data_IF_452748564132
#
_entry.id   IF_452748564132
#
_cell.length_a   1.000
_cell.length_b   1.000
_cell.length_c   1.000
_cell.angle_alpha   90.00
_cell.angle_beta   90.00
_cell.angle_gamma   90.00
#
_symmetry.space_group_name_H-M   'P 1'
#
loop_
_entity.id
_entity.type
_entity.pdbx_description
1 polymer ?
#
# COMPACT_ATOMS: atom_id res chain seq x y z
N UNK A 1 -8.02 5.48 11.55
CA UNK A 1 -9.20 6.03 12.40
C UNK A 1 -9.61 5.35 13.34
N UNK A 2 -9.18 3.82 13.65
CA UNK A 2 -9.36 2.67 14.92
C UNK A 2 -8.94 3.56 15.69
N UNK A 3 -7.70 3.59 15.87
CA UNK A 3 -7.34 4.53 16.97
C UNK A 3 -7.55 5.78 17.67
N UNK A 4 -8.43 6.65 17.03
CA UNK A 4 -9.13 7.66 16.94
C UNK A 4 -10.56 6.90 18.09
N UNK A 5 -11.62 6.34 17.43
CA UNK A 5 -12.42 5.76 17.70
C UNK A 5 -12.00 4.70 19.69
N UNK A 6 -10.86 4.46 19.41
CA UNK A 6 -10.35 3.77 20.76
C UNK A 6 -10.35 4.79 22.27
N UNK A 7 -10.25 6.09 21.82
CA UNK A 7 -9.97 6.94 22.73
C UNK A 7 -10.96 7.55 24.10
N UNK A 8 -11.03 6.71 25.12
CA UNK A 8 -11.71 7.11 26.06
C UNK A 8 -13.07 6.45 26.28
N UNK A 9 -13.65 5.52 25.34
CA UNK A 9 -14.99 4.55 25.35
C UNK A 9 -15.04 3.38 25.36
N UNK A 10 -16.35 2.60 25.52
CA UNK A 10 -16.30 1.28 25.19
C UNK A 10 -16.45 1.52 23.62
N UNK A 11 -15.85 0.22 22.91
CA UNK A 11 -15.82 -0.12 21.80
C UNK A 11 -16.57 -1.50 21.25
N UNK A 12 -17.59 -1.84 20.55
CA UNK A 12 -17.06 -2.83 19.98
C UNK A 12 -17.31 -3.09 18.24
N UNK A 13 -16.27 -3.79 17.84
CA UNK A 13 -15.94 -4.48 16.80
C UNK A 13 -16.53 -5.46 16.04
N UNK A 14 -17.16 -5.59 15.25
CA UNK A 14 -17.71 -6.33 14.53
C UNK A 14 -16.46 -6.72 13.38
N UNK A 15 -16.27 -8.09 13.49
CA UNK A 15 -14.31 -8.11 12.83
C UNK A 15 -14.85 -8.47 11.55
N UNK A 16 -13.87 -8.61 10.56
CA UNK A 16 -13.94 -9.27 9.37
C UNK A 16 -12.35 -9.62 8.64
N UNK A 17 -12.82 -10.50 7.54
CA UNK A 17 -11.42 -11.21 7.10
C UNK A 17 -10.32 -9.85 6.02
N UNK A 18 -9.32 -10.05 6.04
CA UNK A 18 -8.24 -9.15 5.49
C UNK A 18 -8.15 -10.13 4.33
N UNK A 19 -8.02 -9.17 3.18
CA UNK A 19 -8.24 -9.83 1.65
C UNK A 19 -6.41 -9.73 1.45
N UNK A 20 -5.76 -8.82 2.05
CA UNK A 20 -4.19 -8.83 2.17
C UNK A 20 -3.49 -9.59 3.09
N UNK A 21 -3.91 -10.75 3.62
CA UNK A 21 -3.97 -11.45 5.13
C UNK A 21 -2.22 -12.32 4.41
N UNK A 22 -1.32 -10.98 4.39
CA UNK A 22 0.21 -11.63 5.08
C UNK A 22 0.68 -10.51 5.39
N UNK A 23 1.72 -11.04 5.95
CA UNK A 23 2.92 -10.17 7.22
C UNK A 23 4.07 -9.85 6.07
N UNK A 24 4.78 -8.25 5.64
CA UNK A 24 5.13 -8.40 4.42
C UNK A 24 5.51 -6.51 4.48
N UNK A 25 6.57 -6.40 4.16
CA UNK A 25 7.29 -5.50 3.45
C UNK A 25 7.91 -4.40 4.71
N UNK A 26 8.20 -2.79 4.81
CA UNK A 26 9.39 -2.64 5.95
C UNK A 26 7.95 -2.40 6.85
N UNK A 27 8.27 -2.07 8.26
CA UNK A 27 7.63 -1.83 9.88
C UNK A 27 8.57 -0.13 9.57
N UNK A 28 7.00 0.74 10.10
CA UNK A 28 7.13 2.06 9.70
C UNK A 28 8.25 2.38 10.57
N UNK A 29 8.71 3.31 10.51
CA UNK A 29 9.92 3.94 11.36
C UNK A 29 9.41 5.71 11.98
N UNK A 30 9.83 5.67 13.02
CA UNK A 30 9.14 6.19 13.90
C UNK A 30 9.20 7.70 13.38
N UNK A 31 10.30 8.13 12.71
CA UNK A 31 10.14 9.55 11.91
C UNK A 31 9.62 9.53 10.50
N UNK A 32 8.82 8.27 10.13
CA UNK A 32 7.40 8.22 9.16
C UNK A 32 5.84 8.42 9.35
N UNK A 33 5.93 8.71 10.70
CA UNK A 33 4.66 8.70 11.50
C UNK A 33 3.80 9.48 10.75
N UNK A 34 2.42 9.29 10.49
CA UNK A 34 1.42 10.30 9.41
C UNK A 34 0.17 9.82 9.98
N UNK A 35 -0.93 10.16 8.66
CA UNK A 35 -2.57 9.79 8.96
C UNK A 35 -1.91 8.43 8.41
N UNK A 36 -1.42 7.89 7.12
CA UNK A 36 -1.83 6.96 6.50
C UNK A 36 -0.84 5.99 7.19
N UNK A 37 0.18 6.08 8.32
CA UNK A 37 1.13 5.35 8.85
C UNK A 37 0.84 5.60 10.41
N UNK A 38 0.05 5.47 11.20
CA UNK A 38 0.33 5.83 12.82
C UNK A 38 1.31 4.54 13.76
N UNK A 39 0.43 3.66 13.40
CA UNK A 39 1.42 2.35 14.29
C UNK A 39 2.91 2.48 13.91
N UNK A 40 3.67 1.80 14.26
CA UNK A 40 4.65 0.83 14.01
C UNK A 40 4.92 -0.47 13.68
N UNK A 41 4.03 -0.75 12.66
CA UNK A 41 3.08 -2.29 11.85
C UNK A 41 3.85 -1.87 10.47
N UNK A 42 4.32 -3.45 9.84
CA UNK A 42 4.62 -3.64 8.41
C UNK A 42 3.43 -3.07 7.63
N UNK A 43 3.71 -2.37 6.59
CA UNK A 43 2.65 -2.50 5.29
C UNK A 43 1.73 -3.13 5.06
N UNK A 44 1.52 -4.69 5.20
CA UNK A 44 1.21 -5.43 4.91
C UNK A 44 1.22 -6.25 6.59
N UNK A 45 -0.04 -5.58 7.61
CA UNK A 45 0.44 -6.26 8.60
C UNK A 45 -0.55 -7.33 9.35
N UNK A 46 -1.20 -8.66 8.57
CA UNK A 46 -1.72 -9.21 8.77
C UNK A 46 -2.88 -9.55 9.24
N UNK A 47 -2.85 -8.40 10.09
CA UNK A 47 -4.31 -8.47 11.05
C UNK A 47 -5.89 -8.09 10.44
N UNK A 48 -6.45 -8.84 10.68
CA UNK A 48 -7.90 -8.43 10.69
C UNK A 48 -8.03 -6.87 11.52
N UNK A 49 -9.35 -6.44 11.35
CA UNK A 49 -9.32 -4.79 11.85
C UNK A 49 -9.75 -5.19 13.11
N UNK A 50 -10.44 -6.39 14.20
CA UNK A 50 -10.18 -6.71 15.32
C UNK A 50 -9.11 -6.79 15.97
N UNK A 51 -8.30 -7.37 15.08
CA UNK A 51 -6.67 -8.08 15.88
C UNK A 51 -5.67 -7.24 16.36
N UNK A 52 -5.91 -6.25 15.14
CA UNK A 52 -5.67 -4.74 15.08
C UNK A 52 -5.86 -3.73 16.05
N UNK A 53 -7.01 -3.51 16.38
CA UNK A 53 -7.96 -2.79 17.37
C UNK A 53 -7.39 -3.84 18.98
N UNK A 54 -7.16 -4.68 18.86
CA UNK A 54 -6.49 -5.54 19.95
C UNK A 54 -5.53 -5.31 20.36
N UNK A 55 -4.24 -5.58 19.30
CA UNK A 55 -2.88 -5.10 19.50
C UNK A 55 -2.79 -4.22 19.37
N UNK A 56 -3.11 -2.65 19.10
CA UNK A 56 -3.15 -1.21 19.28
C UNK A 56 -3.74 -0.94 20.90
N UNK A 57 -4.59 -1.44 21.53
CA UNK A 57 -5.05 -1.70 23.04
C UNK A 57 -4.14 -2.30 23.65
N UNK A 58 -3.67 -3.69 23.30
CA UNK A 58 -2.78 -4.27 24.28
C UNK A 58 -1.53 -4.52 24.50
N UNK A 59 -1.12 -3.51 23.23
CA UNK A 59 0.65 -3.03 23.47
C UNK A 59 0.64 -1.59 23.63
N UNK A 60 -0.54 -0.96 24.29
CA UNK A 60 -0.73 0.57 25.03
C UNK A 60 -0.28 1.90 23.79
N UNK A 61 -1.09 1.28 22.54
CA UNK A 61 -0.29 2.33 21.44
C UNK A 61 -1.30 3.49 21.94
N UNK A 62 -2.36 3.46 22.47
CA UNK A 62 -3.52 4.48 22.84
C UNK A 62 -2.57 6.04 23.44
N UNK A 63 -3.09 7.03 23.00
CA UNK A 63 -2.45 8.24 23.81
C UNK A 63 -2.65 8.45 25.13
N UNK A 64 -0.92 9.12 25.68
CA UNK A 64 -0.93 8.41 27.17
C UNK A 64 -1.17 7.15 27.77
N UNK A 65 -1.08 6.02 26.81
CA UNK A 65 -0.85 4.41 27.34
C UNK A 65 -2.13 4.39 27.84
N UNK A 66 -3.47 4.99 27.57
CA UNK A 66 -4.69 4.32 27.86
C UNK A 66 -5.10 3.05 26.66
N UNK A 67 -6.23 2.42 28.38
CA UNK A 67 -6.93 1.38 27.58
C UNK A 67 -8.16 1.36 26.72
N UNK A 68 -9.06 0.98 26.15
CA UNK A 68 -10.43 0.91 26.14
C UNK A 68 -10.59 -0.28 26.08
N UNK A 69 -11.91 -0.14 27.04
CA UNK A 69 -12.98 -1.44 26.89
C UNK A 69 -13.77 -1.97 25.88
N UNK A 70 -12.52 -3.06 24.98
CA UNK A 70 -12.48 -3.42 23.74
C UNK A 70 -13.55 -4.55 23.56
N UNK A 71 -14.81 -4.98 23.09
CA UNK A 71 -14.90 -6.02 22.52
C UNK A 71 -15.19 -6.33 20.94
N UNK A 72 -14.44 -7.21 20.53
CA UNK A 72 -14.21 -7.53 19.25
C UNK A 72 -15.20 -9.22 19.02
N UNK A 73 -16.14 -8.83 17.84
CA UNK A 73 -17.19 -10.06 17.51
C UNK A 73 -16.19 -10.76 16.74
N UNK A 74 -15.66 -12.18 16.68
CA UNK A 74 -14.85 -12.83 15.77
C UNK A 74 -15.81 -12.64 14.28
N UNK A 75 -14.98 -12.79 13.21
CA UNK A 75 -15.81 -13.59 12.27
C UNK A 75 -15.93 -15.42 12.34
N UNK A 76 -16.88 -15.79 12.05
CA UNK A 76 -17.18 -17.11 11.99
C UNK A 76 -16.78 -17.76 10.22
N UNK A 77 -16.58 -18.85 10.19
CA UNK A 77 -16.12 -19.92 9.31
C UNK A 77 -14.81 -19.02 8.57
N UNK A 78 -13.78 -18.08 8.76
CA UNK A 78 -13.04 -17.81 8.04
C UNK A 78 -11.83 -17.91 8.61
N UNK A 79 -10.74 -18.41 8.34
CA UNK A 79 -9.40 -18.18 8.83
C UNK A 79 -8.63 -17.88 7.97
N UNK A 80 -7.23 -17.19 8.96
CA UNK A 80 -5.93 -16.67 8.19
C UNK A 80 -5.33 -17.96 7.35
N UNK A 81 -4.73 -17.07 6.14
CA UNK A 81 -4.38 -17.93 5.23
C UNK A 81 -5.55 -18.28 4.03
N UNK A 82 -7.16 -18.15 4.29
CA UNK A 82 -8.05 -18.07 3.41
C UNK A 82 -8.41 -17.08 2.62
N UNK A 83 -8.24 -16.84 1.05
CA UNK A 83 -8.81 -16.41 0.19
C UNK A 83 -9.57 -15.59 0.84
N UNK A 84 -10.12 -13.92 0.42
CA UNK A 84 -11.60 -13.61 0.61
C UNK A 84 -11.87 -12.84 -0.38
N UNK A 85 -12.92 -12.32 -0.82
CA UNK A 85 -13.53 -11.56 -1.80
C UNK A 85 -14.19 -10.49 -0.92
N UNK A 86 -13.86 -9.35 -0.77
CA UNK A 86 -14.65 -8.54 -0.22
C UNK A 86 -16.20 -8.38 -1.25
N UNK A 87 -17.24 -8.12 -0.41
CA UNK A 87 -18.70 -8.22 -0.83
C UNK A 87 -19.29 -7.15 -0.71
N UNK A 88 -18.15 -5.70 -0.55
CA UNK A 88 -18.27 -4.27 -0.89
C UNK A 88 -16.88 -3.88 -1.29
N UNK A 89 -16.87 -3.02 -2.74
CA UNK A 89 -15.42 -2.12 -2.84
C UNK A 89 -15.11 -1.58 -1.80
N UNK A 90 -14.20 -1.72 -1.11
CA UNK A 90 -13.49 -0.30 0.29
C UNK A 90 -13.28 0.99 -0.26
N UNK A 91 -13.15 1.07 -1.84
CA UNK A 91 -12.83 2.26 -2.17
C UNK A 91 -13.83 2.39 -3.89
N UNK A 92 -13.94 3.47 -4.60
CA UNK A 92 -14.30 3.65 -6.00
C UNK A 92 -12.76 3.18 -6.43
N UNK A 93 -11.82 3.73 -5.95
CA UNK A 93 -10.17 3.68 -6.97
C UNK A 93 -10.44 1.65 -6.52
N UNK A 94 -10.66 0.62 -5.47
CA UNK A 94 -10.24 -0.63 -5.37
C UNK A 94 -11.70 -1.22 -5.98
N UNK A 95 -11.68 -1.26 -7.47
CA UNK A 95 -13.31 -1.89 -8.06
C UNK A 95 -13.37 -3.46 -7.32
N UNK A 96 -12.33 -4.30 -7.57
CA UNK A 96 -12.25 -5.68 -7.09
C UNK A 96 -10.96 -6.43 -6.74
N UNK A 97 -11.06 -7.41 -6.62
CA UNK A 97 -9.78 -8.31 -5.96
C UNK A 97 -8.67 -8.40 -6.51
N UNK A 98 -8.40 -7.78 -8.05
CA UNK A 98 -7.27 -7.47 -8.38
C UNK A 98 -6.26 -6.24 -7.93
N UNK A 99 -7.71 -4.93 -8.12
CA UNK A 99 -7.05 -3.85 -7.59
C UNK A 99 -6.99 -4.09 -5.90
N UNK A 100 -7.09 -4.39 -5.35
CA UNK A 100 -6.80 -4.93 -3.94
C UNK A 100 -5.63 -5.66 -3.48
N UNK A 101 -5.71 -6.82 -4.21
CA UNK A 101 -4.18 -7.21 -4.14
C UNK A 101 -2.82 -7.06 -5.18
N UNK A 102 -2.85 -6.11 -5.92
CA UNK A 102 -2.19 -5.56 -6.36
C UNK A 102 -1.75 -4.07 -5.57
N UNK A 103 -2.79 -3.44 -4.65
CA UNK A 103 -2.33 -2.04 -4.37
C UNK A 103 -1.18 -1.73 -3.46
N UNK A 104 -0.78 -2.91 -2.16
CA UNK A 104 0.11 -2.47 -1.55
C UNK A 104 1.64 -2.38 -2.09
N UNK A 105 1.52 -3.20 -3.27
CA UNK A 105 2.86 -2.70 -3.65
C UNK A 105 3.07 -1.47 -4.92
N UNK A 106 1.73 -1.00 -5.21
CA UNK A 106 1.55 -0.32 -6.17
C UNK A 106 1.03 1.15 -5.96
N UNK A 107 0.31 1.30 -4.54
CA UNK A 107 -0.18 2.46 -3.06
C UNK A 107 0.93 3.43 -3.64
N UNK A 108 2.66 3.09 -3.59
CA UNK A 108 3.71 3.87 -3.17
C UNK A 108 3.96 4.96 -4.61
N UNK A 109 3.65 4.30 -5.99
CA UNK A 109 4.01 5.16 -6.95
C UNK A 109 3.04 6.25 -6.97
N UNK A 110 2.00 6.46 -5.92
CA UNK A 110 1.37 8.04 -5.68
C UNK A 110 2.29 8.94 -5.10
N UNK A 111 3.52 8.86 -4.95
CA UNK A 111 5.04 9.80 -4.45
C UNK A 111 5.89 9.76 -5.94
N UNK A 112 5.16 9.27 -7.05
CA UNK A 112 6.19 9.27 -8.20
C UNK A 112 5.79 9.80 -9.73
N UNK A 113 6.35 10.03 -10.55
CA UNK A 113 5.49 10.48 -11.98
C UNK A 113 4.92 9.44 -13.40
N UNK A 114 4.52 7.92 -11.79
CA UNK A 114 4.04 7.12 -12.66
C UNK A 114 2.20 7.11 -12.56
N UNK A 115 1.42 7.34 -13.46
CA UNK A 115 -0.24 6.95 -12.95
C UNK A 115 -0.35 5.55 -12.62
N UNK A 116 -1.11 5.04 -11.52
CA UNK A 116 -2.05 4.09 -11.26
C UNK A 116 -3.28 3.79 -11.83
N UNK A 117 -2.95 4.50 -13.23
CA UNK A 117 -4.61 4.00 -13.79
C UNK A 117 -5.58 4.90 -12.72
N UNK A 118 -5.62 5.71 -11.76
CA UNK A 118 -6.54 6.62 -11.63
C UNK A 118 -7.53 7.17 -12.94
N UNK A 119 -8.71 7.49 -12.74
CA UNK A 119 -9.14 8.50 -14.39
C UNK A 119 -9.35 7.06 -15.39
N UNK A 120 -9.52 6.35 -14.89
CA UNK A 120 -9.94 4.19 -15.97
C UNK A 120 -10.59 3.90 -14.99
N UNK A 121 -11.05 2.48 -15.72
CA UNK A 121 -11.88 1.14 -14.97
C UNK A 121 -11.08 0.31 -14.42
N UNK A 122 -10.11 1.19 -14.18
CA UNK A 122 -8.72 -0.20 -14.29
C UNK A 122 -7.65 0.76 -12.98
N UNK A 123 -8.15 1.48 -12.04
CA UNK A 123 -7.13 2.20 -11.55
C UNK A 123 -6.37 0.98 -10.33
N UNK A 124 -5.28 0.93 -9.77
CA UNK A 124 -4.60 0.23 -9.39
C UNK A 124 -3.97 -1.20 -10.02
N UNK A 125 -4.45 -1.49 -11.76
CA UNK A 125 -4.54 -2.63 -12.26
C UNK A 125 -3.69 -2.57 -13.42
N UNK A 126 -3.70 -0.85 -13.91
CA UNK A 126 -2.94 -0.11 -15.30
C UNK A 126 -1.39 0.68 -14.10
N UNK A 127 -0.23 0.42 -15.01
CA UNK A 127 0.46 1.73 -14.59
C UNK A 127 1.13 1.93 -15.82
N UNK A 128 1.44 3.10 -15.62
CA UNK A 128 2.52 3.82 -16.52
C UNK A 128 3.05 5.30 -16.48
N UNK A 129 3.10 5.97 -17.44
CA UNK A 129 3.83 7.32 -17.67
C UNK A 129 3.56 8.01 -19.58
N UNK A 130 3.24 9.02 -19.44
CA UNK A 130 3.69 9.79 -20.76
C UNK A 130 5.57 9.54 -21.36
N UNK A 131 5.78 9.68 -19.89
CA UNK A 131 7.18 10.03 -20.52
C UNK A 131 8.12 8.77 -20.89
N UNK A 132 7.65 8.19 -20.89
CA UNK A 132 8.27 6.20 -20.71
C UNK A 132 7.28 5.45 -22.02
N UNK A 133 8.51 4.35 -22.65
CA UNK A 133 7.97 3.59 -23.28
C UNK A 133 8.33 2.00 -23.22
N UNK A 134 8.13 1.67 -22.05
CA UNK A 134 8.52 0.22 -21.38
C UNK A 134 7.41 -1.06 -21.70
N UNK A 135 6.67 -0.70 -22.74
CA UNK A 135 5.47 -1.69 -23.82
C UNK A 135 4.85 -1.32 -24.62
N UNK A 136 4.29 -1.82 -25.15
CA UNK A 136 3.23 -1.10 -26.45
C UNK A 136 2.31 -1.12 -25.86
N UNK A 137 1.61 -1.36 -24.22
CA UNK A 137 0.22 -1.32 -23.63
C UNK A 137 0.36 0.66 -23.31
N UNK A 138 -0.99 1.05 -23.54
CA UNK A 138 -1.28 2.48 -23.34
C UNK A 138 -2.70 2.85 -22.53
N UNK A 139 -2.80 3.70 -21.77
CA UNK A 139 -4.39 3.44 -21.55
C UNK A 139 -4.37 5.56 -21.45
N UNK A 140 -5.55 5.87 -21.29
CA UNK A 140 -5.60 7.55 -21.62
C UNK A 140 -6.54 7.66 -19.84
N UNK A 141 -6.23 8.50 -18.85
CA UNK A 141 -6.89 8.94 -17.84
C UNK A 141 -7.61 9.88 -18.05
N UNK A 142 -8.53 9.45 -18.08
CA UNK A 142 -10.25 10.62 -17.82
C UNK A 142 -10.95 11.22 -16.62
N UNK A 143 -11.67 12.31 -16.74
CA UNK A 143 -12.74 12.53 -15.74
C UNK A 143 -13.14 11.39 -15.21
N UNK A 144 -13.81 10.71 -14.71
CA UNK A 144 -14.73 9.72 -14.52
C UNK A 144 -15.52 10.26 -13.33
N UNK A 145 -16.64 10.17 -13.42
CA UNK A 145 -17.73 10.43 -12.23
C UNK A 145 -17.75 8.95 -11.24
N UNK A 146 -17.83 9.56 -9.83
CA UNK A 146 -17.98 8.11 -8.88
C UNK A 146 -16.40 7.86 -9.12
N UNK A 147 -15.47 7.99 -9.60
CA UNK A 147 -13.84 7.77 -9.26
C UNK A 147 -12.77 9.44 -9.16
N UNK A 148 -12.06 9.44 -10.03
CA UNK A 148 -11.27 10.63 -10.23
C UNK A 148 -11.29 11.60 -11.02
N UNK A 149 -11.97 13.01 -10.64
CA UNK A 149 -12.41 13.75 -11.85
C UNK A 149 -10.98 14.69 -12.12
N UNK A 150 -10.19 14.66 -11.75
CA UNK A 150 -8.56 15.40 -11.66
C UNK A 150 -7.67 14.30 -11.51
N UNK A 151 -7.60 12.87 -12.77
CA UNK A 151 -6.21 11.96 -12.84
C UNK A 151 -5.33 13.14 -12.74
N UNK A 152 -3.69 12.06 -12.51
CA UNK A 152 -2.84 12.51 -13.03
C UNK A 152 -2.58 11.85 -14.28
N UNK A 153 -2.06 12.78 -15.15
CA UNK A 153 -1.99 12.96 -16.75
C UNK A 153 -3.51 12.31 -17.45
N UNK A 154 -4.75 13.06 -16.52
CA UNK A 154 -5.90 13.46 -17.67
C UNK A 154 -5.85 14.20 -19.04
N UNK A 155 -5.89 13.40 -20.05
CA UNK A 155 -6.11 13.12 -21.07
C UNK A 155 -4.84 12.85 -21.79
N UNK A 156 -3.85 12.48 -21.49
CA UNK A 156 -2.72 11.80 -22.45
C UNK A 156 -2.80 10.13 -21.84
N UNK A 157 -1.90 9.90 -23.17
CA UNK A 157 -1.77 8.25 -23.24
C UNK A 157 -0.24 8.46 -21.76
N UNK A 158 -0.77 7.17 -21.39
CA UNK A 158 0.27 6.45 -20.57
C UNK A 158 0.61 5.57 -21.37
N UNK A 159 1.83 5.43 -21.21
CA UNK A 159 2.70 4.29 -21.38
C UNK A 159 3.04 3.00 -20.51
N UNK A 160 2.95 1.57 -20.23
CA UNK A 160 2.91 0.87 -19.18
C UNK A 160 3.04 -0.58 -19.25
N UNK A 161 2.49 -0.65 -18.27
CA UNK A 161 1.94 -2.25 -17.69
C UNK A 161 0.45 -2.54 -17.82
N UNK A 162 -0.48 -3.59 -18.02
CA UNK A 162 -1.82 -3.74 -18.07
C UNK A 162 -1.20 -5.21 -16.71
N UNK A 163 -2.03 -4.89 -15.72
CA UNK A 163 -1.46 -5.76 -14.32
C UNK A 163 -2.99 -6.69 -14.54
N UNK A 164 -4.36 -6.33 -15.27
CA UNK A 164 -5.64 -6.62 -14.85
C UNK A 164 -5.36 -7.99 -14.77
N UNK A 165 -4.63 -8.80 -15.66
CA UNK A 165 -4.54 -10.37 -15.65
C UNK A 165 -3.24 -10.79 -14.90
N UNK A 166 -2.50 -10.74 -14.62
CA UNK A 166 -1.16 -11.40 -14.11
C UNK A 166 -1.64 -12.23 -12.99
N UNK A 167 -1.18 -12.72 -12.29
CA UNK A 167 -0.88 -13.44 -10.14
C UNK A 167 -0.40 -12.43 -9.95
N UNK A 168 -1.11 -11.54 -9.04
CA UNK A 168 -1.03 -10.94 -7.97
C UNK A 168 0.70 -11.54 -7.22
N UNK A 169 0.99 -10.23 -6.24
CA UNK A 169 2.41 -11.01 -5.55
C UNK A 169 1.82 -11.33 -4.21
N UNK A 170 2.16 -12.64 -3.71
CA UNK A 170 1.83 -12.82 -2.45
C UNK A 170 2.57 -12.10 -1.38
N UNK A 171 2.11 -11.04 -1.18
CA UNK A 171 3.20 -9.91 -0.30
C UNK A 171 3.26 -8.90 -0.84
N UNK A 172 4.32 -8.04 -0.52
CA UNK A 172 4.91 -6.61 -0.71
C UNK A 172 5.99 -6.79 -1.66
N UNK A 173 5.83 -6.11 -2.71
CA UNK A 173 6.98 -5.95 -4.09
C UNK A 173 7.25 -4.64 -4.54
N UNK A 174 8.72 -4.39 -4.96
CA UNK A 174 9.13 -3.33 -5.14
C UNK A 174 9.34 -3.45 -6.42
N UNK A 175 9.10 -4.47 -7.03
CA UNK A 175 9.70 -5.15 -8.80
C UNK A 175 9.18 -3.93 -9.32
N UNK A 176 7.94 -3.53 -9.61
CA UNK A 176 7.82 -2.43 -10.54
C UNK A 176 8.34 -1.34 -9.88
N UNK A 177 8.60 -0.41 -9.13
CA UNK A 177 9.12 0.85 -8.65
C UNK A 177 10.45 0.95 -9.08
N UNK A 178 10.71 -0.46 -8.94
CA UNK A 178 12.70 -0.17 -9.63
C UNK A 178 12.55 -0.27 -11.05
N UNK A 179 11.92 -1.14 -11.53
CA UNK A 179 11.75 -1.54 -12.64
C UNK A 179 11.57 0.12 -13.64
N UNK A 180 10.93 0.91 -13.28
CA UNK A 180 10.26 2.44 -13.63
C UNK A 180 11.48 3.26 -13.00
N UNK A 181 11.99 3.04 -11.79
CA UNK A 181 12.89 4.04 -11.60
C UNK A 181 13.86 3.38 -12.70
N UNK A 182 14.10 2.43 -13.00
CA UNK A 182 15.79 2.04 -13.94
C UNK A 182 15.34 2.57 -15.07
N UNK A 183 14.05 2.87 -15.60
CA UNK A 183 13.75 3.13 -17.11
C UNK A 183 13.84 4.88 -16.86
N UNK A 184 13.11 5.22 -16.29
CA UNK A 184 13.92 6.66 -15.51
C UNK A 184 15.17 6.87 -15.76
N UNK A 185 16.20 6.03 -14.92
CA UNK A 185 17.61 6.58 -14.94
C UNK A 185 18.23 6.31 -16.65
N UNK A 186 17.36 5.44 -16.94
CA UNK A 186 17.73 5.03 -18.57
C UNK A 186 17.55 5.93 -19.07
N UNK A 187 16.45 7.04 -19.39
CA UNK A 187 16.54 8.24 -20.01
C UNK A 187 17.29 9.30 -19.82
N UNK A 188 18.08 9.38 -18.33
CA UNK A 188 18.59 10.60 -18.11
C UNK A 188 17.92 11.73 -17.15
N UNK A 189 16.19 10.95 -16.96
CA UNK A 189 15.43 11.57 -15.97
C UNK A 189 15.25 10.95 -14.70
N UNK A 190 16.10 10.72 -13.75
CA UNK A 190 16.28 9.68 -12.47
C UNK A 190 15.59 10.76 -11.68
N UNK A 191 16.08 11.90 -11.40
CA UNK A 191 15.30 13.13 -10.83
C UNK A 191 14.21 13.79 -10.83
N UNK A 192 13.36 13.17 -12.05
CA UNK A 192 11.99 13.23 -12.21
C UNK A 192 10.99 11.78 -11.56
N UNK A 193 11.56 11.25 -11.36
CA UNK A 193 11.32 10.01 -11.25
C UNK A 193 10.28 10.35 -9.53
N UNK A 194 10.28 10.61 -8.66
CA UNK A 194 10.26 11.07 -7.93
C UNK A 194 9.59 12.51 -7.19
N UNK A 195 8.11 12.29 -7.66
CA UNK A 195 7.66 13.77 -7.85
C UNK A 195 7.30 14.17 -6.48
N UNK A 196 6.84 13.43 -5.53
CA UNK A 196 6.44 13.76 -4.24
C UNK A 196 7.67 12.54 -3.45
N UNK A 197 8.69 13.00 -3.03
CA UNK A 197 9.44 11.88 -2.34
C UNK A 197 9.03 11.50 -1.00
N UNK A 198 8.86 12.69 0.08
CA UNK A 198 8.29 12.62 1.29
C UNK A 198 6.56 12.31 1.19
N UNK A 199 5.96 11.76 0.26
CA UNK A 199 4.76 11.29 0.28
C UNK A 199 4.96 9.78 0.14
N UNK A 200 6.25 9.42 -0.57
CA UNK A 200 6.48 8.00 -1.14
C UNK A 200 6.96 7.82 0.03
N UNK A 201 7.85 8.42 0.89
CA UNK A 201 8.39 7.77 1.97
C UNK A 201 7.84 7.45 3.36
N UNK A 202 6.38 8.51 3.75
CA UNK A 202 5.74 8.05 4.34
C UNK A 202 4.69 6.80 4.08
N UNK A 203 4.39 7.11 2.73
CA UNK A 203 3.24 5.65 2.41
C UNK A 203 4.15 4.25 2.28
N UNK A 204 5.20 3.94 2.45
CA UNK A 204 6.20 2.90 2.25
C UNK A 204 6.39 2.74 3.86
N UNK A 205 6.81 3.89 4.45
CA UNK A 205 6.27 3.84 6.13
C UNK A 205 8.31 3.97 6.47
N UNK A 206 9.02 3.92 5.25
CA UNK A 206 10.71 3.91 5.32
C UNK A 206 11.21 4.77 3.98
N UNK A 207 12.13 5.92 4.78
CA UNK A 207 12.84 6.11 4.09
C UNK A 207 14.10 5.55 3.22
N UNK A 208 14.42 4.80 4.22
CA UNK A 208 15.97 3.77 3.46
C UNK A 208 15.42 3.12 1.92
N UNK A 209 14.25 2.96 1.75
CA UNK A 209 13.74 2.28 0.50
C UNK A 209 13.88 3.08 -0.26
N UNK A 210 13.55 3.89 -0.63
CA UNK A 210 14.07 5.40 -1.61
C UNK A 210 15.37 5.42 -1.66
N UNK A 211 15.88 5.47 -0.66
CA UNK A 211 16.97 5.86 -0.67
C UNK A 211 18.04 4.86 -1.44
N UNK A 212 18.01 3.70 -0.99
CA UNK A 212 18.11 2.23 -1.95
C UNK A 212 17.76 2.01 -3.17
N UNK A 213 16.58 2.71 -3.73
CA UNK A 213 16.14 2.19 -4.73
C UNK A 213 16.90 3.14 -5.77
N UNK A 214 17.27 4.20 -5.16
CA UNK A 214 18.02 5.78 -6.20
C UNK A 214 20.00 5.45 -6.40
N UNK A 215 20.12 4.19 -5.13
CA UNK A 215 21.62 3.98 -5.57
C UNK A 215 21.78 2.33 -5.91
N UNK A 216 20.56 2.32 -6.62
CA UNK A 216 20.37 1.06 -7.43
C UNK A 216 20.17 -0.36 -7.00
N UNK A 217 20.05 -0.09 -5.77
CA UNK A 217 20.03 -1.74 -4.79
C UNK A 217 19.05 -2.71 -5.63
N UNK A 218 19.26 -3.94 -5.34
CA UNK A 218 17.70 -5.00 -5.76
C UNK A 218 16.55 -4.86 -4.16
N UNK A 219 15.59 -5.74 -5.37
CA UNK A 219 14.58 -5.70 -4.31
C UNK A 219 15.10 -6.45 -3.29
N UNK A 220 15.96 -8.14 -3.67
CA UNK A 220 16.22 -8.52 -2.57
C UNK A 220 17.24 -8.19 -1.53
N UNK A 221 18.01 -7.28 -1.92
CA UNK A 221 19.23 -5.98 -0.88
C UNK A 221 18.11 -4.89 0.42
N UNK A 222 17.32 -4.75 -0.59
CA UNK A 222 16.25 -4.07 0.25
C UNK A 222 15.41 -4.38 1.00
N UNK A 223 14.87 -5.24 0.56
CA UNK A 223 14.70 -6.64 1.71
C UNK A 223 14.90 -7.06 3.24
N UNK A 224 16.15 -7.28 2.68
CA UNK A 224 17.51 -7.45 3.98
C UNK A 224 17.50 -6.80 5.10
N UNK A 225 17.58 -5.41 4.31
CA UNK A 225 16.98 -3.99 5.49
C UNK A 225 15.76 -4.33 6.24
N UNK A 226 14.61 -4.21 6.13
CA UNK A 226 14.05 -4.65 7.20
C UNK A 226 13.14 -6.07 7.73
N UNK A 227 14.25 -6.95 7.44
CA UNK A 227 13.80 -8.04 8.28
C UNK A 227 13.83 -8.59 9.64
N UNK A 228 14.84 -8.02 10.14
CA UNK A 228 14.68 -8.02 11.57
C UNK A 228 13.55 -7.69 12.76
N UNK A 229 13.21 -5.99 11.77
CA UNK A 229 11.89 -5.22 12.31
C UNK A 229 10.79 -6.41 11.83
N UNK A 230 10.47 -6.89 11.11
CA UNK A 230 9.42 -7.35 10.37
C UNK A 230 9.16 -9.19 11.20
N UNK A 231 10.55 -9.56 11.43
CA UNK A 231 10.73 -10.83 12.73
C UNK A 231 10.39 -10.44 13.90
N UNK A 232 10.79 -9.52 14.65
CA UNK A 232 9.99 -8.91 15.56
C UNK A 232 8.97 -8.29 15.81
N UNK A 233 7.81 -7.55 14.97
CA UNK A 233 7.27 -7.29 14.64
C UNK A 233 6.11 -9.20 14.40
N UNK A 234 6.30 -9.95 14.13
CA UNK A 234 5.62 -11.43 13.92
C UNK A 234 5.55 -12.23 15.16
N UNK A 235 6.05 -11.67 16.74
CA UNK A 235 6.66 -12.51 17.35
C UNK A 235 5.77 -11.30 18.37
N UNK A 236 4.85 -10.19 18.01
CA UNK A 236 3.97 -9.55 19.19
C UNK A 236 2.74 -9.92 18.93
#
# INVERSE_FOLDING_TARGET
EISLGLVGSEMCIRDRPNPCDYVDGPVRQKNQKSFVGMHAIPILHGCTVGELAQMINGEGWLPNGKKCALTVIPVEGWKHGQPYSLPVKPSPNLPNDQAIALYPSLCPFEGTAISVGRGTLYPFQVIGSPDIRISSFSFRPEALEGFDKNPMYKNQYCYGNNLRHITAPKGFSLKYIITYYQAYQDLGKADKFFTRPQWFDLLIGNRTVREQIMKGASEEEIRAGWQNELEAYKKT
#
